data_IF_910439343745
#
_entry.id   IF_910439343745
#
_cell.length_a   1.000
_cell.length_b   1.000
_cell.length_c   1.000
_cell.angle_alpha   90.00
_cell.angle_beta   90.00
_cell.angle_gamma   90.00
#
_symmetry.space_group_name_H-M   'P 1'
#
loop_
_entity.id
_entity.type
_entity.pdbx_description
1 polymer ?
#
# COMPACT_ATOMS: atom_id res chain seq x y z
N UNK A 1 23.58 -3.08 -0.30
CA UNK A 1 23.01 -1.99 -0.84
C UNK A 1 23.57 -2.62 -2.57
N UNK A 2 23.22 -2.12 -3.54
CA UNK A 2 23.46 -2.37 -4.75
C UNK A 2 23.72 -0.86 -5.63
N UNK A 3 25.16 -0.42 -6.25
CA UNK A 3 25.38 0.17 -6.78
C UNK A 3 25.03 0.20 -8.02
N UNK A 4 24.43 2.17 -8.70
CA UNK A 4 24.03 2.29 -9.81
C UNK A 4 24.63 3.10 -10.67
N UNK A 5 25.07 3.60 -11.50
CA UNK A 5 25.50 4.83 -12.52
C UNK A 5 24.23 5.47 -13.07
N UNK A 6 24.22 6.71 -13.23
CA UNK A 6 23.10 7.20 -13.92
C UNK A 6 24.16 8.53 -14.21
N UNK A 7 22.92 8.77 -15.36
CA UNK A 7 23.76 10.27 -16.00
C UNK A 7 22.59 11.32 -15.28
N UNK A 8 22.73 11.94 -14.98
CA UNK A 8 22.33 13.42 -14.59
C UNK A 8 22.75 14.67 -15.14
N UNK A 9 21.69 15.48 -15.11
CA UNK A 9 21.96 16.52 -16.36
C UNK A 9 22.45 17.59 -15.04
N UNK A 10 23.37 18.84 -15.65
CA UNK A 10 23.74 19.21 -14.56
C UNK A 10 23.18 20.37 -13.78
N UNK A 11 22.13 20.68 -14.06
CA UNK A 11 21.22 21.41 -13.23
C UNK A 11 20.42 20.89 -12.19
N UNK A 12 20.00 19.51 -12.61
CA UNK A 12 19.48 18.28 -11.50
C UNK A 12 20.74 18.09 -10.51
N UNK A 13 21.95 17.95 -10.86
CA UNK A 13 23.03 17.48 -9.65
C UNK A 13 23.34 18.82 -8.90
N UNK A 14 23.31 20.11 -9.61
CA UNK A 14 23.11 21.25 -8.74
C UNK A 14 22.12 20.93 -7.63
N UNK A 15 20.63 20.64 -7.78
CA UNK A 15 19.52 20.61 -7.10
C UNK A 15 19.79 19.86 -6.02
N UNK A 16 20.43 18.87 -6.75
CA UNK A 16 20.56 17.77 -5.16
C UNK A 16 22.08 18.04 -4.46
N UNK A 17 22.95 18.25 -4.90
CA UNK A 17 23.91 19.16 -4.45
C UNK A 17 23.33 20.01 -2.73
N UNK A 18 22.88 21.15 -3.37
CA UNK A 18 21.66 22.31 -2.46
C UNK A 18 20.96 21.67 -1.42
N UNK A 19 20.16 20.71 -1.83
CA UNK A 19 19.28 20.01 -0.96
C UNK A 19 19.99 18.37 -0.01
N UNK A 20 21.17 18.47 -0.68
CA UNK A 20 22.17 17.57 0.55
C UNK A 20 22.98 18.48 1.26
N UNK A 21 23.28 19.85 1.55
CA UNK A 21 23.89 20.62 1.67
C UNK A 21 22.87 21.28 3.08
N UNK A 22 21.95 21.57 2.16
CA UNK A 22 20.85 21.89 3.74
C UNK A 22 20.33 21.45 4.47
N UNK A 23 20.44 19.84 4.46
CA UNK A 23 20.19 18.56 5.21
C UNK A 23 21.13 18.22 5.63
N UNK A 24 22.37 18.17 5.18
CA UNK A 24 23.52 17.66 6.26
C UNK A 24 23.73 16.27 5.78
N UNK A 25 23.24 15.88 4.40
CA UNK A 25 23.46 14.49 4.24
C UNK A 25 24.44 14.53 3.28
N UNK A 26 24.68 12.71 2.53
CA UNK A 26 24.99 12.41 1.55
C UNK A 26 23.93 12.89 0.12
N UNK A 27 24.68 13.36 -0.71
CA UNK A 27 23.76 13.22 -2.44
C UNK A 27 23.38 11.96 -2.62
N UNK A 28 23.35 11.11 -1.93
CA UNK A 28 23.10 9.54 -2.73
C UNK A 28 21.98 9.03 -1.62
N UNK A 29 21.91 9.89 -0.55
CA UNK A 29 20.71 9.58 0.57
C UNK A 29 19.44 10.22 0.16
N UNK A 30 19.68 12.02 -0.68
CA UNK A 30 18.79 12.75 -1.52
C UNK A 30 18.41 12.05 -2.63
N UNK A 31 19.13 11.44 -3.50
CA UNK A 31 18.86 10.44 -4.68
C UNK A 31 17.78 9.43 -4.45
N UNK A 32 18.27 8.29 -3.32
CA UNK A 32 17.49 7.07 -2.86
C UNK A 32 16.37 7.68 -2.48
N UNK A 33 16.48 8.58 -1.38
CA UNK A 33 14.96 9.13 -0.91
C UNK A 33 14.08 9.08 -2.23
N UNK A 34 14.14 10.57 -2.49
CA UNK A 34 13.27 10.95 -4.62
C UNK A 34 13.47 9.80 -5.09
N UNK A 35 13.93 8.74 -5.53
CA UNK A 35 13.33 7.34 -5.74
C UNK A 35 12.56 6.37 -4.98
N UNK A 36 12.47 6.33 -3.98
CA UNK A 36 11.35 5.51 -2.92
C UNK A 36 10.50 6.21 -3.06
N UNK A 37 10.41 7.40 -2.80
CA UNK A 37 8.95 8.34 -2.96
C UNK A 37 7.97 8.28 -4.17
N UNK A 38 9.07 8.69 -5.30
CA UNK A 38 8.41 8.29 -6.84
C UNK A 38 7.70 7.20 -7.14
N UNK A 39 8.84 5.95 -6.56
CA UNK A 39 8.19 4.72 -7.01
C UNK A 39 7.19 4.35 -6.15
N UNK A 40 7.31 4.10 -4.77
CA UNK A 40 6.09 3.79 -4.01
C UNK A 40 5.02 4.83 -4.14
N UNK A 41 5.30 5.95 -4.33
CA UNK A 41 3.60 6.86 -5.35
C UNK A 41 3.42 6.26 -6.06
N UNK A 42 4.48 5.79 -7.34
CA UNK A 42 4.13 4.77 -8.49
C UNK A 42 3.55 3.91 -8.10
N UNK A 43 3.53 2.50 -7.36
CA UNK A 43 3.23 1.23 -6.74
C UNK A 43 1.92 1.58 -6.19
N UNK A 44 1.45 2.59 -5.05
CA UNK A 44 0.28 3.17 -4.49
C UNK A 44 -0.65 3.59 -5.48
N UNK A 45 -0.54 4.20 -6.91
CA UNK A 45 -0.94 4.74 -7.56
C UNK A 45 -2.02 3.34 -8.23
N UNK A 46 -1.81 2.08 -8.11
CA UNK A 46 -2.38 0.66 -8.65
C UNK A 46 -3.44 0.57 -7.25
N UNK A 47 -4.26 1.19 -7.30
CA UNK A 47 -5.21 0.59 -6.45
C UNK A 47 -5.14 -0.88 -6.32
N UNK A 48 -4.99 -1.12 -4.92
CA UNK A 48 -4.89 -2.43 -4.51
C UNK A 48 -6.17 -3.21 -4.78
N UNK A 49 -5.68 -4.23 -5.19
CA UNK A 49 -6.74 -5.14 -5.16
C UNK A 49 -7.52 -5.77 -3.70
N UNK A 50 -8.43 -6.11 -3.46
CA UNK A 50 -9.17 -6.77 -2.17
C UNK A 50 -8.24 -7.87 -1.92
N UNK A 51 -7.69 -8.59 -2.42
CA UNK A 51 -6.98 -9.67 -2.09
C UNK A 51 -5.23 -8.75 -1.81
N UNK A 52 -4.94 -7.73 -2.56
CA UNK A 52 -3.41 -6.99 -1.87
C UNK A 52 -4.09 -6.44 -0.36
N UNK A 53 -4.88 -6.27 -0.35
CA UNK A 53 -5.95 -5.59 1.28
C UNK A 53 -5.94 -6.21 2.09
N UNK A 54 -6.01 -7.79 1.74
CA UNK A 54 -6.51 -8.95 2.27
C UNK A 54 -5.48 -9.76 2.66
N UNK A 55 -4.36 -9.56 2.42
CA UNK A 55 -3.23 -11.00 2.43
C UNK A 55 -2.51 -11.03 3.54
N UNK A 56 -2.66 -10.73 4.36
CA UNK A 56 -2.08 -10.21 5.91
C UNK A 56 -3.23 -11.01 7.03
N UNK A 57 -4.28 -10.85 6.19
CA UNK A 57 -5.65 -11.65 7.24
C UNK A 57 -5.33 -12.88 6.81
N UNK A 58 -4.65 -13.44 5.87
CA UNK A 58 -4.51 -14.96 5.85
C UNK A 58 -4.26 -15.87 6.57
N UNK A 59 -5.41 -16.91 7.33
CA UNK A 59 -4.99 -17.78 8.27
C UNK A 59 -5.53 -17.23 9.69
N UNK A 60 -6.18 -15.78 9.82
CA UNK A 60 -6.34 -15.07 11.04
C UNK A 60 -7.73 -15.51 11.40
N UNK A 61 -8.38 -16.11 10.38
CA UNK A 61 -10.08 -16.98 10.93
C UNK A 61 -10.06 -18.50 10.62
N UNK A 62 -10.41 -18.54 11.51
CA UNK A 62 -11.44 -19.81 11.71
C UNK A 62 -12.81 -19.80 10.77
N UNK A 63 -13.09 -20.42 9.64
CA UNK A 63 -14.18 -20.22 8.62
C UNK A 63 -14.33 -21.23 7.95
N UNK A 64 -15.32 -22.27 7.38
CA UNK A 64 -15.76 -22.85 6.22
C UNK A 64 -14.44 -23.04 5.48
N UNK A 65 -14.22 -24.50 5.05
CA UNK A 65 -13.27 -24.52 3.85
C UNK A 65 -13.58 -24.25 2.07
N UNK A 66 -15.50 -24.09 2.21
CA UNK A 66 -15.72 -23.53 1.25
C UNK A 66 -16.65 -22.37 1.07
N UNK A 67 -15.84 -20.97 2.27
CA UNK A 67 -16.64 -19.54 2.29
C UNK A 67 -16.38 -18.70 1.13
N UNK A 68 -15.75 -19.17 0.22
CA UNK A 68 -15.57 -18.61 -1.27
C UNK A 68 -16.54 -19.33 -2.16
N UNK A 69 -17.11 -20.42 -2.22
CA UNK A 69 -17.66 -20.67 -2.78
C UNK A 69 -19.45 -21.03 -2.60
N UNK A 70 -19.32 -21.25 -1.57
CA UNK A 70 -20.48 -21.40 -0.55
C UNK A 70 -20.85 -19.81 -0.41
N UNK A 71 -22.55 -18.93 -1.57
CA UNK A 71 -22.97 -18.14 -1.09
C UNK A 71 -24.25 -18.19 -0.33
N UNK A 72 -24.58 -19.31 0.61
CA UNK A 72 -25.44 -18.97 1.46
C UNK A 72 -24.80 -18.67 3.10
N UNK A 73 -23.29 -18.46 2.78
CA UNK A 73 -22.72 -17.43 4.53
C UNK A 73 -22.90 -16.45 3.62
N UNK A 74 -22.86 -15.92 2.73
CA UNK A 74 -22.49 -14.32 2.78
C UNK A 74 -24.09 -13.85 2.78
N UNK A 75 -25.45 -14.75 2.19
CA UNK A 75 -26.66 -14.54 2.40
C UNK A 75 -27.48 -14.20 3.76
N UNK A 76 -26.67 -15.37 4.29
CA UNK A 76 -27.48 -15.23 5.87
C UNK A 76 -26.45 -14.21 6.74
N UNK A 77 -25.28 -13.96 6.36
CA UNK A 77 -24.58 -12.72 7.20
C UNK A 77 -25.74 -11.60 6.84
N UNK A 78 -25.71 -11.21 5.49
CA UNK A 78 -26.51 -9.92 5.07
C UNK A 78 -27.69 -10.16 6.32
N UNK A 79 -28.46 -11.18 5.63
CA UNK A 79 -30.10 -11.24 6.40
C UNK A 79 -29.84 -10.85 8.08
N UNK A 80 -28.92 -11.73 8.69
CA UNK A 80 -28.71 -10.97 9.99
C UNK A 80 -28.70 -9.77 10.29
N UNK A 81 -27.41 -9.35 9.78
CA UNK A 81 -27.18 -7.40 9.85
C UNK A 81 -28.14 -6.34 9.54
N UNK A 82 -29.22 -6.96 8.47
CA UNK A 82 -30.58 -6.36 8.60
C UNK A 82 -31.35 -6.15 9.91
N UNK A 83 -31.60 -7.34 10.17
CA UNK A 83 -32.18 -7.71 11.63
C UNK A 83 -31.67 -6.72 12.48
N UNK A 84 -30.24 -7.14 12.79
CA UNK A 84 -29.38 -6.19 13.53
C UNK A 84 -30.15 -4.77 13.72
N UNK A 85 -30.04 -3.98 12.11
CA UNK A 85 -30.33 -3.01 12.36
C UNK A 85 -31.43 -2.50 12.17
N UNK A 86 -32.41 -3.20 12.41
CA UNK A 86 -33.95 -3.02 12.63
C UNK A 86 -34.32 -3.02 13.87
N UNK A 87 -33.78 -4.26 14.85
CA UNK A 87 -33.58 -4.31 16.45
C UNK A 87 -32.68 -2.97 16.79
N UNK A 88 -31.92 -2.43 16.80
CA UNK A 88 -31.14 -0.80 16.93
C UNK A 88 -32.08 0.50 17.08
N UNK A 89 -33.36 0.20 15.76
CA UNK A 89 -33.56 1.57 15.51
C UNK A 89 -34.93 1.66 16.54
N UNK A 90 -35.82 0.72 16.91
CA UNK A 90 -36.57 0.60 17.86
C UNK A 90 -35.79 0.84 19.29
#
# INVERSE_FOLDING_TARGET
MTTVSVKLPEQLLRLVEEAAAERGVPKSAIIRESLEISLRERASKKKPSCLDLMRDLVGTFDGPADASVNKRYLESAILADYKRGQKKRR
#
